data_IF_521172517615
#
_entry.id   IF_521172517615
#
_cell.length_a   1.000
_cell.length_b   1.000
_cell.length_c   1.000
_cell.angle_alpha   90.00
_cell.angle_beta   90.00
_cell.angle_gamma   90.00
#
_symmetry.space_group_name_H-M   'P 1'
#
loop_
_entity.id
_entity.type
_entity.pdbx_description
1 polymer ?
#
# COMPACT_ATOMS: atom_id res chain seq x y z
N UNK A 1 23.11 -21.39 -45.03
CA UNK A 1 22.35 -20.50 -44.86
C UNK A 1 21.29 -21.02 -43.53
N UNK A 2 21.88 -20.49 -42.49
CA UNK A 2 20.96 -21.19 -41.53
C UNK A 2 19.82 -20.22 -41.15
N UNK A 3 19.12 -20.35 -41.31
CA UNK A 3 18.04 -19.48 -40.18
C UNK A 3 17.69 -19.19 -39.32
N UNK A 4 17.82 -18.69 -38.22
CA UNK A 4 17.79 -19.13 -37.22
C UNK A 4 16.40 -17.88 -36.74
N UNK A 5 15.40 -19.11 -36.20
CA UNK A 5 13.91 -19.07 -35.31
C UNK A 5 13.94 -18.37 -34.67
N UNK A 6 13.53 -17.32 -34.73
CA UNK A 6 13.23 -16.30 -33.11
C UNK A 6 11.65 -16.65 -32.86
N UNK A 7 11.95 -17.49 -32.06
CA UNK A 7 10.80 -17.87 -31.13
C UNK A 7 10.29 -17.01 -30.66
N UNK A 8 9.08 -16.43 -30.98
CA UNK A 8 8.10 -15.44 -29.99
C UNK A 8 7.32 -16.22 -28.88
N UNK A 9 8.21 -15.80 -28.25
CA UNK A 9 7.32 -16.00 -26.45
C UNK A 9 6.00 -15.13 -26.69
N UNK A 10 5.00 -16.06 -26.58
CA UNK A 10 3.77 -15.48 -26.70
C UNK A 10 3.78 -15.10 -25.26
N UNK A 11 3.86 -13.68 -24.73
CA UNK A 11 3.63 -12.94 -23.19
C UNK A 11 1.99 -13.04 -23.37
N UNK A 12 2.11 -14.28 -21.98
CA UNK A 12 0.77 -14.66 -21.17
C UNK A 12 0.86 -13.02 -20.66
N UNK A 13 -0.76 -12.42 -20.97
CA UNK A 13 -1.11 -11.20 -21.00
C UNK A 13 -1.50 -11.48 -19.28
N UNK A 14 -0.55 -11.56 -17.90
CA UNK A 14 -1.14 -11.73 -16.95
C UNK A 14 -1.56 -10.10 -16.58
N UNK A 15 -2.88 -10.17 -16.27
CA UNK A 15 -3.82 -9.09 -16.08
C UNK A 15 -3.20 -8.60 -14.43
N UNK A 16 -3.01 -7.52 -14.05
CA UNK A 16 -2.89 -7.11 -12.64
C UNK A 16 -3.73 -7.18 -12.43
N UNK A 17 -3.30 -7.86 -10.72
CA UNK A 17 -4.21 -8.09 -9.85
C UNK A 17 -4.71 -6.93 -9.05
N UNK A 18 -5.91 -6.68 -8.67
CA UNK A 18 -6.35 -5.77 -7.64
C UNK A 18 -7.00 -6.31 -6.24
N UNK A 19 -6.45 -5.48 -5.66
CA UNK A 19 -6.56 -5.12 -4.39
C UNK A 19 -7.61 -4.17 -3.59
N UNK A 20 -8.20 -4.21 -2.26
CA UNK A 20 -9.32 -3.31 -1.77
C UNK A 20 -8.41 -3.36 -0.51
N UNK A 21 -8.23 -1.73 0.36
CA UNK A 21 -8.06 -1.87 1.40
C UNK A 21 -9.02 -0.91 1.90
N UNK A 22 -9.29 -1.53 3.35
CA UNK A 22 -10.43 -1.19 4.03
C UNK A 22 -10.72 -0.01 4.38
N UNK A 23 -9.58 0.91 4.36
CA UNK A 23 -9.65 2.15 4.75
C UNK A 23 -10.93 2.49 4.20
N UNK A 24 -11.02 2.37 2.66
CA UNK A 24 -11.83 2.95 1.19
C UNK A 24 -13.53 3.04 1.97
N UNK A 25 -14.12 2.06 2.60
CA UNK A 25 -14.96 1.74 3.33
C UNK A 25 -15.34 1.71 4.66
N UNK A 26 -14.04 2.43 5.45
CA UNK A 26 -13.73 2.63 6.77
C UNK A 26 -15.00 2.74 7.72
N UNK A 27 -15.48 4.21 7.29
CA UNK A 27 -16.78 4.60 8.05
C UNK A 27 -18.26 4.76 7.27
N UNK A 28 -18.05 3.44 6.41
CA UNK A 28 -19.82 3.09 5.89
C UNK A 28 -20.40 2.42 6.78
N UNK A 29 -21.38 2.82 6.96
CA UNK A 29 -22.55 1.75 7.94
C UNK A 29 -22.66 0.62 7.93
N UNK A 30 -22.13 -0.37 8.41
CA UNK A 30 -22.17 -1.69 8.62
C UNK A 30 -20.78 -2.15 8.01
N UNK A 31 -19.79 -1.43 7.74
CA UNK A 31 -18.09 -2.11 7.72
C UNK A 31 -18.08 -2.93 8.99
N UNK A 32 -17.33 -3.97 8.57
CA UNK A 32 -16.68 -4.76 9.79
C UNK A 32 -15.95 -5.33 9.07
N UNK A 33 -14.08 -5.86 9.53
CA UNK A 33 -13.89 -7.00 8.51
C UNK A 33 -14.06 -8.14 7.76
N UNK A 34 -15.50 -8.53 8.77
CA UNK A 34 -15.94 -9.50 7.89
C UNK A 34 -16.95 -9.27 6.14
N UNK A 35 -17.75 -7.84 7.00
CA UNK A 35 -18.28 -7.56 5.45
C UNK A 35 -17.46 -6.84 4.76
N UNK A 36 -16.27 -6.60 4.75
CA UNK A 36 -15.05 -6.47 3.59
C UNK A 36 -14.86 -7.76 3.30
N UNK A 37 -14.51 -8.80 4.03
CA UNK A 37 -14.22 -10.03 3.23
C UNK A 37 -15.37 -10.84 2.39
N UNK A 38 -16.50 -10.53 2.21
CA UNK A 38 -17.60 -10.93 2.00
C UNK A 38 -17.83 -10.15 0.48
N UNK A 39 -17.77 -8.92 0.69
CA UNK A 39 -18.47 -7.84 -0.59
C UNK A 39 -16.90 -8.01 -1.46
N UNK A 40 -15.44 -7.98 -1.06
CA UNK A 40 -15.05 -8.36 -1.95
C UNK A 40 -14.49 -9.15 -3.02
N UNK A 41 -15.01 -10.59 -1.90
CA UNK A 41 -15.19 -11.78 -2.51
C UNK A 41 -16.09 -11.81 -3.86
N UNK A 42 -17.09 -10.70 -3.37
CA UNK A 42 -18.89 -10.76 -4.45
C UNK A 42 -18.32 -10.02 -5.39
N UNK A 43 -17.41 -9.00 -5.31
CA UNK A 43 -17.38 -8.19 -6.14
C UNK A 43 -15.70 -8.17 -7.01
N UNK A 44 -15.04 -9.73 -6.64
CA UNK A 44 -14.12 -10.14 -6.99
C UNK A 44 -13.07 -9.82 -7.26
N UNK A 45 -12.49 -8.64 -6.13
CA UNK A 45 -10.82 -8.41 -5.71
C UNK A 45 -10.00 -9.39 -5.55
N UNK A 46 -8.92 -9.77 -6.13
CA UNK A 46 -7.73 -10.74 -6.06
C UNK A 46 -7.15 -10.87 -3.95
N UNK A 47 -7.20 -9.71 -3.49
CA UNK A 47 -6.56 -8.95 -2.35
C UNK A 47 -7.13 -8.45 -1.72
N UNK A 48 -7.06 -7.96 -0.33
CA UNK A 48 -7.58 -7.80 0.74
C UNK A 48 -5.99 -6.70 1.62
N UNK A 49 -6.07 -6.01 2.14
CA UNK A 49 -5.45 -4.84 2.67
C UNK A 49 -5.65 -4.86 4.03
N UNK A 50 -5.69 -5.17 5.32
CA UNK A 50 -6.49 -5.44 6.53
C UNK A 50 -5.79 -4.60 7.27
N UNK A 51 -6.67 -3.79 7.77
CA UNK A 51 -6.49 -2.18 9.17
C UNK A 51 -6.08 -3.19 10.03
N UNK A 52 -5.25 -2.38 11.09
CA UNK A 52 -4.88 -3.14 12.23
C UNK A 52 -6.12 -2.75 13.23
N UNK A 53 -6.76 -1.43 13.12
CA UNK A 53 -8.15 -1.28 13.87
C UNK A 53 -8.91 -2.16 13.56
N UNK A 54 -9.73 -2.83 12.14
CA UNK A 54 -10.20 -3.65 11.87
C UNK A 54 -10.16 -5.45 12.26
N UNK A 55 -8.86 -5.61 12.12
CA UNK A 55 -8.44 -6.65 12.51
C UNK A 55 -8.32 -6.95 14.30
N UNK A 56 -8.29 -6.07 15.19
CA UNK A 56 -8.38 -5.32 16.31
C UNK A 56 -10.02 -6.28 17.37
N UNK A 57 -10.57 -5.34 16.40
CA UNK A 57 -12.10 -4.62 16.33
C UNK A 57 -12.55 -6.60 16.07
N UNK A 58 -12.18 -6.99 15.14
CA UNK A 58 -12.48 -8.77 14.48
C UNK A 58 -12.39 -9.45 15.69
N UNK A 59 -11.08 -9.56 16.30
CA UNK A 59 -10.81 -10.39 17.03
C UNK A 59 -11.48 -10.27 18.69
N UNK A 60 -12.03 -9.46 18.67
CA UNK A 60 -12.79 -9.67 20.41
C UNK A 60 -13.95 -10.30 20.31
N UNK A 61 -14.31 -10.74 19.08
CA UNK A 61 -15.46 -11.64 18.77
C UNK A 61 -15.33 -13.14 18.16
N UNK A 62 -14.17 -13.11 17.26
CA UNK A 62 -13.95 -13.98 16.67
C UNK A 62 -11.92 -14.58 17.07
N UNK A 63 -11.72 -15.59 16.12
CA UNK A 63 -9.98 -16.29 16.30
C UNK A 63 -9.40 -16.00 15.23
N UNK A 64 -8.33 -16.23 15.14
CA UNK A 64 -6.96 -15.76 14.00
C UNK A 64 -7.10 -17.07 13.01
N UNK A 65 -8.12 -17.96 13.62
CA UNK A 65 -8.33 -19.68 13.36
C UNK A 65 -9.16 -19.42 12.35
N UNK A 66 -10.26 -18.80 12.84
CA UNK A 66 -11.35 -18.22 12.25
C UNK A 66 -11.41 -17.76 10.85
N UNK A 67 -10.47 -16.84 10.99
CA UNK A 67 -9.96 -16.02 10.07
C UNK A 67 -9.49 -17.05 8.96
N UNK A 68 -8.69 -17.50 9.53
CA UNK A 68 -7.59 -18.21 8.51
C UNK A 68 -7.85 -19.63 7.37
N UNK A 69 -9.24 -19.96 8.14
CA UNK A 69 -10.23 -21.08 7.56
C UNK A 69 -11.14 -20.21 6.70
N UNK A 70 -11.40 -19.38 7.13
CA UNK A 70 -11.59 -18.39 5.70
C UNK A 70 -11.15 -18.05 4.57
N UNK A 71 -10.25 -17.52 4.75
CA UNK A 71 -9.02 -17.21 3.82
C UNK A 71 -9.11 -18.68 2.62
N UNK A 72 -8.90 -19.84 3.77
CA UNK A 72 -8.34 -20.98 2.85
C UNK A 72 -9.97 -21.58 2.36
N UNK A 73 -10.82 -20.90 2.38
CA UNK A 73 -12.48 -21.72 1.79
C UNK A 73 -12.91 -20.21 0.69
N UNK A 74 -11.83 -19.83 0.20
CA UNK A 74 -12.49 -18.16 -0.52
C UNK A 74 -10.96 -18.11 -1.27
N UNK A 75 -11.47 -17.06 -2.67
CA UNK A 75 -10.96 -16.94 -3.73
C UNK A 75 -9.76 -15.68 -3.07
N UNK A 76 -10.66 -15.17 -2.51
CA UNK A 76 -9.84 -13.49 -1.78
C UNK A 76 -8.74 -13.52 -0.41
N UNK A 77 -7.81 -13.14 -1.13
CA UNK A 77 -6.37 -13.42 0.00
C UNK A 77 -6.12 -12.17 0.50
N UNK A 78 -5.31 -12.44 1.68
CA UNK A 78 -4.48 -11.22 2.27
C UNK A 78 -3.17 -10.95 1.82
N UNK A 79 -2.95 -9.62 1.49
CA UNK A 79 -1.94 -9.31 0.74
C UNK A 79 -1.06 -8.49 1.59
N UNK A 80 -1.70 -7.55 2.72
CA UNK A 80 -0.77 -6.42 3.24
C UNK A 80 -1.65 -6.19 5.07
N UNK A 81 -0.68 -5.86 5.75
CA UNK A 81 -1.26 -5.20 6.71
C UNK A 81 -0.78 -3.92 6.82
N UNK A 82 -2.01 -2.83 6.73
CA UNK A 82 -2.07 -1.49 6.68
C UNK A 82 -2.40 -0.54 7.61
N UNK A 83 -1.93 -0.22 8.62
CA UNK A 83 -0.52 0.25 8.81
C UNK A 83 -0.19 0.26 9.98
N UNK A 84 1.70 0.32 9.72
CA UNK A 84 2.27 0.43 11.08
C UNK A 84 2.76 1.65 11.01
N UNK A 85 1.70 2.65 12.03
CA UNK A 85 2.11 3.87 11.37
C UNK A 85 2.89 4.46 12.37
N UNK A 86 3.64 5.80 11.69
CA UNK A 86 4.90 6.70 12.60
C UNK A 86 6.09 5.77 13.65
N UNK A 87 6.14 4.37 12.38
CA UNK A 87 7.03 3.79 13.13
C UNK A 87 8.45 4.02 13.56
N UNK A 88 9.18 5.67 12.75
CA UNK A 88 10.34 6.19 13.21
C UNK A 88 10.31 7.26 14.01
N UNK A 89 11.17 7.69 14.46
CA UNK A 89 11.57 9.28 15.19
C UNK A 89 10.77 9.16 16.45
N UNK A 90 10.89 7.81 17.00
CA UNK A 90 10.09 7.46 18.31
C UNK A 90 10.90 7.62 19.52
N UNK A 91 10.53 8.13 20.81
CA UNK A 91 11.06 7.92 21.72
C UNK A 91 11.40 6.36 22.48
N UNK A 92 11.78 5.97 23.41
CA UNK A 92 11.70 4.40 23.82
C UNK A 92 10.61 3.59 24.37
N UNK A 93 9.75 4.68 24.72
CA UNK A 93 8.08 3.92 24.85
C UNK A 93 7.43 3.66 23.55
N UNK A 94 8.17 4.75 22.72
CA UNK A 94 7.18 4.58 20.93
C UNK A 94 7.70 3.36 20.53
N UNK A 95 9.12 3.64 20.60
CA UNK A 95 9.67 2.29 19.82
C UNK A 95 9.41 0.86 20.22
N UNK A 96 8.66 0.76 21.82
CA UNK A 96 8.81 -0.49 22.31
C UNK A 96 6.72 -0.62 21.61
N UNK A 97 6.34 0.22 21.67
CA UNK A 97 4.79 0.08 21.07
C UNK A 97 4.70 -0.42 19.89
N UNK A 98 5.91 0.30 19.02
CA UNK A 98 5.71 -0.40 17.47
C UNK A 98 6.16 -1.67 17.67
N UNK A 99 7.32 -1.98 18.46
CA UNK A 99 7.48 -3.91 18.85
C UNK A 99 6.27 -4.41 18.95
N UNK A 100 5.99 -4.12 19.93
CA UNK A 100 4.75 -4.85 20.06
C UNK A 100 3.73 -4.88 19.24
N UNK A 101 3.72 -3.91 18.30
CA UNK A 101 2.54 -3.84 17.14
C UNK A 101 3.32 -4.91 15.85
N UNK A 102 4.55 -4.72 15.88
CA UNK A 102 4.77 -5.59 14.61
C UNK A 102 5.09 -7.31 15.47
N UNK A 103 4.74 -7.23 16.51
CA UNK A 103 5.22 -8.56 17.14
C UNK A 103 3.56 -9.40 17.12
N UNK A 104 2.40 -8.66 17.12
CA UNK A 104 1.10 -8.78 16.70
C UNK A 104 0.65 -8.90 15.32
N UNK A 105 1.94 -8.16 13.91
CA UNK A 105 1.50 -8.28 12.88
C UNK A 105 2.33 -9.80 12.74
N UNK A 106 2.99 -10.22 12.78
CA UNK A 106 4.08 -11.23 12.96
C UNK A 106 3.32 -12.84 13.31
N UNK A 107 2.45 -12.23 14.21
CA UNK A 107 0.87 -13.33 14.79
C UNK A 107 0.09 -13.51 13.75
N UNK A 108 -0.50 -12.16 13.35
CA UNK A 108 -1.43 -12.23 12.49
C UNK A 108 -1.02 -13.11 11.01
N UNK A 109 0.27 -12.46 10.47
CA UNK A 109 0.84 -12.87 9.44
C UNK A 109 0.82 -14.15 9.72
N UNK A 110 1.48 -15.02 10.19
CA UNK A 110 1.97 -16.33 10.50
C UNK A 110 0.77 -16.86 10.25
N UNK A 111 -0.82 -16.60 10.89
CA UNK A 111 -2.23 -17.22 11.17
C UNK A 111 -2.74 -17.35 9.51
N UNK A 112 -3.05 -16.04 9.08
CA UNK A 112 -3.66 -16.12 7.77
C UNK A 112 -2.64 -16.27 6.50
N UNK A 113 -1.00 -16.78 6.60
CA UNK A 113 -0.44 -16.21 5.47
C UNK A 113 -0.35 -15.04 4.57
N UNK A 114 -0.65 -13.73 5.75
CA UNK A 114 -0.36 -12.77 5.22
C UNK A 114 1.30 -12.35 5.11
N UNK A 115 1.57 -11.52 3.80
CA UNK A 115 3.48 -11.64 3.92
C UNK A 115 3.81 -9.84 3.54
N UNK A 116 2.90 -8.83 3.90
CA UNK A 116 3.50 -8.01 3.60
C UNK A 116 2.96 -6.67 5.03
N UNK A 117 3.85 -5.84 5.19
CA UNK A 117 3.66 -4.93 6.29
C UNK A 117 3.75 -3.69 5.70
N UNK A 118 2.70 -2.75 5.60
CA UNK A 118 3.01 -1.23 4.87
C UNK A 118 3.55 -0.38 6.15
N UNK A 119 4.57 0.60 5.64
CA UNK A 119 5.15 1.41 7.01
C UNK A 119 4.87 2.34 6.51
N UNK A 120 4.15 3.44 7.81
CA UNK A 120 3.90 5.09 7.27
C UNK A 120 4.99 5.96 8.56
N UNK A 121 6.07 6.67 7.41
CA UNK A 121 6.76 7.34 8.46
C UNK A 121 5.98 8.45 9.14
N UNK A 122 6.80 8.72 10.63
CA UNK A 122 6.74 9.93 11.33
C UNK A 122 6.11 11.81 10.45
N UNK A 123 5.30 12.46 11.61
CA UNK A 123 5.07 13.51 10.82
C UNK A 123 5.45 14.26 11.84
N UNK A 124 5.31 15.63 11.54
CA UNK A 124 6.02 16.97 12.38
C UNK A 124 7.23 16.57 13.27
N UNK A 125 8.16 16.20 12.83
CA UNK A 125 9.55 15.89 13.39
C UNK A 125 10.32 17.40 13.39
N UNK A 126 10.74 17.68 14.24
CA UNK A 126 11.37 18.78 14.63
C UNK A 126 12.77 18.72 15.09
N UNK A 127 13.75 19.86 15.00
CA UNK A 127 14.93 19.61 15.00
C UNK A 127 15.91 19.01 14.96
N UNK A 128 15.50 18.39 13.57
CA UNK A 128 16.32 17.58 13.03
C UNK A 128 16.62 17.98 11.41
N UNK A 129 17.43 17.57 11.16
CA UNK A 129 18.17 17.84 9.81
C UNK A 129 17.53 16.55 8.70
N UNK A 130 17.48 16.73 7.48
CA UNK A 130 16.56 15.51 6.51
C UNK A 130 18.06 14.74 6.51
N UNK A 131 19.47 14.70 7.16
CA UNK A 131 19.98 13.39 6.98
C UNK A 131 20.02 12.86 8.45
N UNK A 132 19.78 13.14 9.35
CA UNK A 132 19.57 12.84 10.69
C UNK A 132 18.37 11.90 10.18
N UNK A 133 17.29 12.57 9.41
CA UNK A 133 15.91 12.17 9.49
C UNK A 133 15.75 10.62 8.79
N UNK A 134 16.65 10.50 7.52
CA UNK A 134 17.11 9.76 6.46
C UNK A 134 18.04 8.53 7.68
N UNK A 135 18.87 9.13 8.38
CA UNK A 135 19.90 7.51 8.96
C UNK A 135 18.91 7.29 9.99
N UNK A 136 18.05 8.19 10.53
CA UNK A 136 17.40 6.92 11.85
C UNK A 136 16.12 6.04 11.17
N UNK A 137 15.87 6.88 9.82
CA UNK A 137 14.83 5.64 9.06
C UNK A 137 15.29 4.37 8.33
N UNK A 138 16.81 4.45 7.80
CA UNK A 138 17.44 3.33 7.52
C UNK A 138 17.73 2.56 8.58
N UNK A 139 18.15 2.77 9.73
CA UNK A 139 18.12 1.88 10.75
C UNK A 139 17.29 1.75 11.62
N UNK A 140 16.02 2.39 11.54
CA UNK A 140 14.93 1.81 11.96
C UNK A 140 13.92 0.42 11.28
N UNK A 141 14.44 0.91 9.44
CA UNK A 141 13.75 -0.16 8.64
C UNK A 141 14.77 -1.22 8.88
N UNK A 142 15.89 -1.50 9.10
CA UNK A 142 17.12 -2.56 8.98
C UNK A 142 16.43 -3.25 10.57
N UNK A 143 16.04 -2.55 11.69
CA UNK A 143 15.55 -3.28 12.57
C UNK A 143 14.48 -4.05 12.64
N UNK A 144 13.41 -3.38 11.93
CA UNK A 144 12.49 -4.01 11.50
C UNK A 144 12.07 -5.06 10.61
N UNK A 145 13.29 -5.11 9.67
CA UNK A 145 13.56 -6.09 8.60
C UNK A 145 14.38 -7.39 9.57
N UNK A 146 15.03 -6.96 10.18
CA UNK A 146 15.83 -8.19 10.85
C UNK A 146 14.97 -9.01 11.68
N UNK A 147 13.96 -7.98 12.19
CA UNK A 147 12.44 -8.77 13.35
C UNK A 147 11.91 -9.47 12.84
N UNK A 148 11.17 -9.28 11.38
CA UNK A 148 10.38 -9.81 10.98
C UNK A 148 10.64 -10.69 9.93
N UNK A 149 12.27 -10.97 9.71
CA UNK A 149 12.79 -12.29 8.56
C UNK A 149 12.44 -12.05 7.43
N UNK A 150 12.85 -13.07 6.56
CA UNK A 150 12.65 -12.62 4.94
C UNK A 150 11.44 -13.19 5.07
N UNK A 151 10.30 -13.69 5.31
CA UNK A 151 8.86 -14.00 4.82
C UNK A 151 7.94 -12.93 5.19
N UNK A 152 8.60 -11.74 6.10
CA UNK A 152 7.77 -10.86 5.38
C UNK A 152 8.18 -9.34 4.96
N UNK A 153 7.48 -9.02 4.05
CA UNK A 153 8.13 -8.04 3.30
C UNK A 153 7.66 -6.64 4.24
N UNK A 154 8.30 -5.81 4.04
CA UNK A 154 8.47 -4.06 5.04
C UNK A 154 8.41 -3.36 3.46
N UNK A 155 7.31 -2.57 3.78
CA UNK A 155 7.03 -1.78 2.04
C UNK A 155 6.94 -0.27 2.90
N UNK A 156 7.80 0.58 2.66
CA UNK A 156 7.89 1.98 3.34
C UNK A 156 6.74 3.03 1.88
N UNK A 157 5.66 3.37 2.49
CA UNK A 157 5.20 4.20 1.87
C UNK A 157 5.09 5.50 2.64
N UNK A 158 5.47 6.38 1.54
CA UNK A 158 6.32 7.81 1.83
C UNK A 158 4.75 8.62 1.60
N UNK A 159 4.70 9.40 2.45
CA UNK A 159 3.36 10.69 2.35
C UNK A 159 3.66 11.57 1.97
N UNK A 160 2.70 12.27 1.02
CA UNK A 160 2.52 13.72 0.12
C UNK A 160 1.90 14.57 1.17
N UNK A 161 2.49 14.83 2.12
CA UNK A 161 2.48 15.85 2.82
C UNK A 161 3.38 16.82 3.67
N UNK A 162 3.25 17.66 3.36
CA UNK A 162 4.66 18.52 3.97
C UNK A 162 5.07 18.79 5.10
N UNK A 163 4.49 18.09 6.22
CA UNK A 163 4.97 17.98 7.48
C UNK A 163 5.38 16.35 7.59
N UNK A 164 5.04 15.40 6.90
CA UNK A 164 5.60 13.99 6.45
C UNK A 164 7.13 14.03 6.59
N UNK A 165 7.64 13.05 7.46
CA UNK A 165 9.36 13.34 7.38
C UNK A 165 10.17 12.81 6.29
N UNK A 166 9.44 11.98 5.89
CA UNK A 166 9.56 11.26 3.77
C UNK A 166 8.55 11.63 2.91
N UNK A 167 8.36 12.29 2.45
CA UNK A 167 7.39 12.81 2.11
C UNK A 167 7.26 12.92 0.02
N UNK A 168 8.55 12.27 -0.59
CA UNK A 168 8.75 12.25 -1.68
C UNK A 168 9.53 10.71 -2.31
N UNK A 169 9.03 10.59 -3.23
CA UNK A 169 9.68 8.94 -3.33
C UNK A 169 11.06 8.72 -4.14
N UNK A 170 11.66 9.95 -4.31
CA UNK A 170 13.32 9.47 -4.83
C UNK A 170 13.49 9.75 -3.61
N UNK A 171 13.46 9.84 -2.26
CA UNK A 171 13.75 10.27 -0.94
C UNK A 171 13.87 8.88 -0.37
N UNK A 172 12.13 7.98 -0.64
CA UNK A 172 12.08 7.12 -0.39
C UNK A 172 12.86 6.17 -0.80
N UNK A 173 12.94 6.22 -1.96
CA UNK A 173 13.75 5.04 -2.70
C UNK A 173 15.42 5.04 -2.40
N UNK A 174 15.88 6.11 -2.15
CA UNK A 174 17.22 6.55 -1.85
C UNK A 174 17.26 5.49 -0.07
N UNK A 175 16.71 5.78 0.57
CA UNK A 175 16.26 5.10 1.73
C UNK A 175 16.37 3.38 1.78
N UNK A 176 15.43 3.65 0.79
CA UNK A 176 15.37 2.02 0.62
C UNK A 176 16.44 1.12 -0.40
N UNK A 177 17.62 1.92 -0.81
CA UNK A 177 18.53 1.20 -1.33
C UNK A 177 19.40 1.54 -0.42
N UNK A 178 19.82 2.22 0.24
CA UNK A 178 20.42 2.30 1.74
C UNK A 178 20.17 1.28 2.54
N UNK A 179 19.00 0.91 3.11
CA UNK A 179 18.98 -0.59 3.64
C UNK A 179 19.03 -1.54 3.44
N UNK A 180 19.44 -2.10 1.95
CA UNK A 180 20.02 -2.79 1.36
C UNK A 180 19.75 -4.03 1.79
N UNK A 181 18.17 -4.84 2.00
CA UNK A 181 17.52 -5.24 2.28
C UNK A 181 16.49 -6.16 1.29
N UNK A 182 16.31 -7.51 1.07
CA UNK A 182 15.64 -8.22 0.13
C UNK A 182 14.51 -7.92 0.14
N UNK A 183 13.53 -7.86 1.54
CA UNK A 183 12.46 -7.65 1.90
C UNK A 183 12.16 -6.43 2.10
N UNK A 184 12.91 -5.40 2.14
CA UNK A 184 11.91 -3.62 2.55
C UNK A 184 12.16 -3.35 0.93
N UNK A 185 10.98 -2.34 0.75
CA UNK A 185 10.70 -2.07 -0.97
C UNK A 185 9.73 -0.58 -0.30
N UNK A 186 9.32 0.08 -1.39
CA UNK A 186 8.28 1.13 -1.60
C UNK A 186 6.87 0.68 -1.71
N UNK A 187 6.07 1.25 -0.78
CA UNK A 187 4.39 1.45 -1.31
C UNK A 187 4.21 2.96 -2.89
N UNK A 188 3.84 2.89 -3.63
CA UNK A 188 3.41 3.93 -4.52
C UNK A 188 2.38 4.37 -4.61
N UNK A 189 1.67 5.28 -4.04
CA UNK A 189 0.66 5.92 -3.53
C UNK A 189 0.45 7.20 -4.81
N UNK A 190 -0.56 7.07 -5.53
CA UNK A 190 -1.12 7.59 -6.68
C UNK A 190 -1.33 9.38 -6.19
N UNK A 191 -1.88 9.67 -4.64
CA UNK A 191 -1.95 11.18 -4.16
C UNK A 191 -0.84 11.27 -3.78
N UNK A 192 -0.13 10.89 -3.05
CA UNK A 192 0.57 10.99 -2.51
C UNK A 192 2.27 11.00 -3.13
N UNK A 193 2.18 10.80 -4.23
CA UNK A 193 2.88 11.34 -5.56
C UNK A 193 2.98 12.39 -6.23
N UNK A 194 1.25 12.86 -6.17
CA UNK A 194 0.96 13.95 -6.53
C UNK A 194 1.44 15.17 -5.63
N UNK A 195 0.94 15.37 -4.81
CA UNK A 195 0.96 16.23 -3.46
C UNK A 195 2.46 16.63 -3.58
N UNK A 196 3.53 15.71 -3.57
CA UNK A 196 4.68 16.35 -3.09
C UNK A 196 5.64 16.42 -4.38
N UNK A 197 4.73 16.32 -5.47
CA UNK A 197 5.68 16.57 -6.64
C UNK A 197 6.86 15.84 -6.83
N UNK A 198 6.45 14.05 -6.59
CA UNK A 198 7.79 13.33 -7.13
C UNK A 198 7.77 12.91 -8.69
N UNK A 199 8.43 12.51 -8.59
CA UNK A 199 9.28 12.80 -10.08
C UNK A 199 9.36 11.16 -10.75
N UNK A 200 8.42 11.16 -12.12
CA UNK A 200 8.63 10.44 -12.96
C UNK A 200 9.86 9.79 -13.27
N UNK A 201 10.89 10.88 -13.44
CA UNK A 201 12.05 10.18 -13.36
C UNK A 201 12.65 9.39 -12.72
N UNK A 202 12.53 9.67 -11.48
CA UNK A 202 12.73 8.68 -10.23
C UNK A 202 12.39 7.29 -9.93
N UNK A 203 10.78 7.46 -10.26
CA UNK A 203 9.68 5.91 -10.50
C UNK A 203 10.72 5.52 -11.41
N UNK A 204 10.51 5.77 -12.68
CA UNK A 204 11.73 5.28 -14.22
C UNK A 204 12.69 4.44 -13.99
N UNK A 205 13.64 5.42 -12.95
CA UNK A 205 15.30 4.83 -12.30
C UNK A 205 15.01 4.23 -11.45
N UNK A 206 14.00 3.06 -10.58
CA UNK A 206 13.87 2.47 -9.28
C UNK A 206 13.99 1.29 -10.36
N UNK A 207 14.37 0.02 -9.49
CA UNK A 207 14.67 -1.06 -9.58
C UNK A 207 13.01 -2.00 -9.28
N UNK A 208 11.91 -2.16 -9.82
CA UNK A 208 10.57 -2.53 -10.36
C UNK A 208 10.66 -3.72 -8.65
N UNK A 209 11.93 -4.46 -9.01
CA UNK A 209 11.63 -5.91 -7.82
C UNK A 209 11.48 -4.71 -6.48
N UNK A 210 11.95 -3.28 -6.30
CA UNK A 210 11.74 -2.96 -5.22
C UNK A 210 10.47 -2.04 -4.72
N UNK A 211 9.63 -2.15 -5.83
CA UNK A 211 8.29 -1.24 -5.87
C UNK A 211 7.22 -2.55 -5.28
N UNK A 212 6.61 -2.92 -3.91
CA UNK A 212 6.23 -3.77 -3.62
C UNK A 212 4.37 -3.37 -3.51
N UNK A 213 3.98 -2.61 -3.32
CA UNK A 213 2.32 -2.35 -3.61
C UNK A 213 2.26 -0.80 -4.62
N UNK A 214 1.30 -0.84 -4.88
CA UNK A 214 0.52 0.24 -5.43
C UNK A 214 -0.38 0.62 -5.30
N UNK A 215 -0.82 1.66 -4.79
CA UNK A 215 -2.04 2.44 -4.20
C UNK A 215 -2.68 3.25 -4.90
N UNK A 216 -3.83 3.05 -5.59
CA UNK A 216 -4.50 3.84 -6.63
C UNK A 216 -6.28 4.85 -5.55
N UNK A 217 -5.28 6.05 -6.42
CA UNK A 217 -6.42 7.00 -5.66
C UNK A 217 -6.34 8.26 -6.66
N UNK A 218 -7.37 9.54 -6.96
CA UNK A 218 -7.01 10.19 -7.78
C UNK A 218 -7.20 11.92 -6.73
N UNK A 219 -6.71 12.99 -7.21
CA UNK A 219 -7.02 14.29 -6.21
C UNK A 219 -7.39 15.76 -6.68
N UNK A 220 -7.99 15.94 -6.02
CA UNK A 220 -8.81 17.26 -6.23
C UNK A 220 -7.68 18.18 -7.35
N UNK A 221 -8.14 18.81 -7.89
CA UNK A 221 -7.23 20.48 -8.30
C UNK A 221 -7.17 21.27 -7.46
N UNK A 222 -6.07 21.37 -6.62
CA UNK A 222 -6.06 22.31 -5.45
C UNK A 222 -4.63 22.74 -5.43
N UNK A 223 -4.32 23.20 -4.83
CA UNK A 223 -2.43 23.65 -4.74
C UNK A 223 -1.42 22.71 -3.97
N UNK A 224 -0.89 21.93 -4.56
CA UNK A 224 0.20 20.91 -4.57
C UNK A 224 0.47 21.59 -2.75
N UNK A 225 0.48 20.43 -1.92
CA UNK A 225 0.57 20.01 -1.05
C UNK A 225 -0.02 20.33 0.28
N UNK A 226 -1.89 20.78 -0.34
CA UNK A 226 -2.68 21.70 0.58
C UNK A 226 -3.70 20.78 0.37
N UNK A 227 -3.36 19.26 0.34
CA UNK A 227 -4.65 18.35 0.12
C UNK A 227 -4.56 17.43 1.04
N UNK A 228 -5.39 17.15 2.21
CA UNK A 228 -5.54 15.93 2.79
C UNK A 228 -5.59 14.78 2.24
N UNK A 229 -6.08 13.69 3.02
CA UNK A 229 -6.77 12.43 2.75
C UNK A 229 -8.13 12.65 1.87
N UNK A 230 -8.78 13.19 2.80
CA UNK A 230 -10.23 13.92 2.70
C UNK A 230 -10.69 14.27 1.46
N UNK A 231 -9.60 14.47 0.69
CA UNK A 231 -9.41 15.18 -0.97
C UNK A 231 -9.15 13.95 -2.25
N UNK A 232 -8.72 13.01 -1.60
CA UNK A 232 -8.73 11.88 -2.27
C UNK A 232 -10.02 11.82 -3.52
N UNK A 233 -9.78 11.00 -4.55
CA UNK A 233 -11.22 10.96 -5.12
C UNK A 233 -10.99 9.66 -6.07
N UNK A 234 -12.17 8.67 -6.87
CA UNK A 234 -11.97 7.86 -7.02
C UNK A 234 -11.02 8.21 -8.83
N UNK A 235 -10.09 7.11 -9.15
CA UNK A 235 -9.35 7.32 -9.89
C UNK A 235 -10.01 7.52 -11.45
N UNK A 236 -9.68 8.68 -11.86
CA UNK A 236 -9.88 9.49 -13.26
C UNK A 236 -10.66 10.82 -12.91
N UNK A 237 -11.05 10.65 -11.61
CA UNK A 237 -11.75 11.79 -11.64
C UNK A 237 -10.90 13.27 -11.07
N UNK A 238 -9.77 13.27 -11.14
CA UNK A 238 -8.94 14.48 -10.32
C UNK A 238 -7.97 14.92 -11.67
N UNK A 239 -6.78 15.36 -11.03
CA UNK A 239 -5.82 15.39 -11.60
C UNK A 239 -4.49 14.63 -11.57
N UNK A 240 -4.94 13.81 -11.09
CA UNK A 240 -3.34 13.11 -11.18
C UNK A 240 -2.95 12.35 -12.62
N UNK A 241 -1.38 12.38 -12.70
CA UNK A 241 -0.96 11.71 -13.77
C UNK A 241 -0.61 10.25 -13.93
N UNK A 242 -2.15 9.64 -14.16
CA UNK A 242 -2.19 8.04 -13.80
C UNK A 242 -1.40 7.34 -15.00
N UNK A 243 -1.35 8.23 -16.05
CA UNK A 243 -0.48 7.48 -17.70
C UNK A 243 0.76 7.37 -17.50
N UNK A 244 1.32 8.69 -17.04
CA UNK A 244 2.74 8.75 -16.65
C UNK A 244 2.67 7.65 -15.43
N UNK A 245 2.40 7.43 -14.28
CA UNK A 245 2.86 6.92 -13.59
C UNK A 245 2.73 5.25 -13.53
N UNK A 246 1.73 4.56 -14.62
CA UNK A 246 1.34 3.56 -14.64
C UNK A 246 2.15 3.19 -15.73
N UNK A 247 3.02 3.71 -16.70
CA UNK A 247 4.02 3.78 -17.98
C UNK A 247 5.48 3.76 -17.13
N UNK A 248 5.67 4.23 -16.32
CA UNK A 248 6.61 4.52 -15.40
C UNK A 248 6.78 2.97 -14.98
N UNK A 249 5.57 2.31 -13.76
CA UNK A 249 5.61 1.01 -13.23
C UNK A 249 5.65 -0.15 -14.54
N UNK A 250 5.09 -0.32 -15.80
CA UNK A 250 5.23 -0.79 -16.64
C UNK A 250 6.74 -0.72 -17.07
N UNK A 251 7.51 0.26 -17.45
CA UNK A 251 8.67 -0.01 -17.75
C UNK A 251 9.97 -0.49 -16.64
N UNK A 252 9.65 -0.44 -15.69
CA UNK A 252 10.20 -0.93 -14.75
C UNK A 252 9.91 -2.40 -14.42
N UNK A 253 9.04 -2.74 -15.02
CA UNK A 253 8.60 -4.28 -14.81
C UNK A 253 8.13 -4.65 -13.28
N UNK A 254 7.11 -3.35 -12.72
CA UNK A 254 6.32 -4.00 -11.86
C UNK A 254 5.01 -4.79 -11.84
N UNK A 255 4.58 -5.90 -11.34
CA UNK A 255 4.08 -6.97 -11.62
C UNK A 255 2.72 -7.27 -10.12
N UNK A 256 3.17 -6.21 -9.27
CA UNK A 256 2.60 -6.37 -8.02
C UNK A 256 0.57 -6.05 -8.05
N UNK A 257 -0.08 -5.58 -7.10
CA UNK A 257 -1.17 -5.44 -6.78
C UNK A 257 -1.37 -3.90 -6.79
N UNK A 258 -2.75 -3.33 -7.66
CA UNK A 258 -3.17 -2.68 -8.00
C UNK A 258 -4.18 -2.46 -7.00
N UNK A 259 -4.13 -1.50 -5.59
CA UNK A 259 -4.92 -1.88 -4.72
C UNK A 259 -5.61 -0.08 -4.65
N UNK A 260 -7.04 0.20 -4.78
CA UNK A 260 -7.97 0.98 -3.99
C UNK A 260 -7.57 1.11 -2.56
N UNK A 261 -7.56 2.66 -2.26
CA UNK A 261 -6.97 3.03 -0.95
C UNK A 261 -7.78 4.56 -1.07
N UNK A 262 -8.65 4.89 -0.33
CA UNK A 262 -9.94 6.03 -0.46
C UNK A 262 -10.18 6.19 0.98
N UNK A 263 -10.35 8.09 1.23
CA UNK A 263 -10.43 8.29 2.39
C UNK A 263 -11.24 9.48 2.70
N UNK A 264 -12.23 9.30 1.33
CA UNK A 264 -13.43 10.57 1.15
C UNK A 264 -14.20 10.68 2.10
N UNK A 265 -14.76 11.29 2.73
CA UNK A 265 -16.06 11.47 3.63
C UNK A 265 -17.10 10.99 3.18
N UNK A 266 -17.19 11.96 1.87
CA UNK A 266 -18.90 11.83 0.65
C UNK A 266 -18.80 9.68 0.38
N UNK A 267 -17.64 9.65 0.10
CA UNK A 267 -17.90 8.17 -0.55
C UNK A 267 -18.30 7.05 0.84
N UNK A 268 -17.83 7.50 2.51
CA UNK A 268 -18.89 6.60 3.16
C UNK A 268 -19.72 7.17 3.81
N UNK A 269 -20.90 8.20 2.86
CA UNK A 269 -21.94 8.10 3.16
C UNK A 269 -23.06 7.44 2.02
N UNK A 270 -22.45 6.81 1.47
CA UNK A 270 -22.60 4.96 0.51
C UNK A 270 -22.96 3.75 1.49
N UNK A 271 -23.88 3.45 1.31
CA UNK A 271 -23.41 1.91 1.90
C UNK A 271 -22.21 0.90 1.75
N UNK A 272 -22.09 0.31 2.63
CA UNK A 272 -20.99 -0.26 2.17
C UNK A 272 -20.70 -1.49 1.17
N UNK A 273 -21.76 -2.10 0.90
CA UNK A 273 -21.43 -2.91 -0.34
C UNK A 273 -21.42 -1.98 -1.47
N UNK A 274 -22.73 -0.86 -1.61
CA UNK A 274 -22.21 0.00 -2.58
C UNK A 274 -20.81 0.71 -2.94
N UNK A 275 -19.77 1.14 -1.98
CA UNK A 275 -19.15 1.79 -2.26
C UNK A 275 -17.47 0.65 -2.33
N UNK A 276 -17.87 -0.48 -1.75
CA UNK A 276 -17.34 -1.48 -2.20
C UNK A 276 -17.61 -1.90 -3.67
N UNK A 277 -18.13 -2.09 -3.80
CA UNK A 277 -18.47 -2.20 -5.97
C UNK A 277 -18.52 -1.26 -6.04
N UNK A 278 -18.30 -0.02 -6.07
CA UNK A 278 -17.78 0.93 -7.03
C UNK A 278 -16.60 1.02 -6.88
N UNK A 279 -16.07 0.91 -5.82
CA UNK A 279 -14.01 0.28 -5.66
C UNK A 279 -14.04 -0.46 -6.64
N UNK A 280 -14.22 -1.60 -6.74
CA UNK A 280 -14.02 -2.49 -7.23
C UNK A 280 -14.24 -2.72 -9.46
N UNK A 281 -15.39 -1.70 -9.41
CA UNK A 281 -15.37 -1.10 -10.97
C UNK A 281 -14.40 -0.33 -11.18
N UNK A 282 -13.97 0.80 -10.74
CA UNK A 282 -12.94 1.85 -10.58
C UNK A 282 -11.91 1.77 -10.97
N UNK A 283 -11.20 0.27 -10.15
CA UNK A 283 -10.36 -0.50 -10.14
C UNK A 283 -9.39 -1.63 -11.12
N UNK A 284 -10.56 -1.99 -11.26
CA UNK A 284 -10.92 -3.06 -13.14
C UNK A 284 -10.86 -2.17 -14.12
N UNK A 285 -11.85 -0.99 -14.48
CA UNK A 285 -11.46 0.17 -15.28
C UNK A 285 -9.85 0.53 -15.47
N UNK A 286 -9.46 0.75 -14.52
CA UNK A 286 -8.32 1.33 -14.49
C UNK A 286 -7.07 0.31 -14.68
N UNK A 287 -7.11 -0.57 -14.42
CA UNK A 287 -6.01 -1.70 -14.86
C UNK A 287 -6.33 -2.27 -16.19
N UNK A 288 -7.39 -1.89 -16.40
CA UNK A 288 -7.68 -2.59 -18.09
C UNK A 288 -7.39 -1.29 -19.05
N UNK A 289 -7.39 0.03 -18.38
CA UNK A 289 -6.53 0.82 -19.65
C UNK A 289 -5.41 0.95 -19.03
N UNK A 290 -4.81 1.27 -18.47
CA UNK A 290 -3.58 1.31 -18.40
C UNK A 290 -2.49 0.18 -17.99
N UNK A 291 -2.75 -1.35 -17.64
CA UNK A 291 -2.11 -2.38 -17.76
C UNK A 291 -2.39 -3.57 -18.49
#
# INVERSE_FOLDING_TARGET
MTFCALSSAKGMNIKMKIGFNEATALECKGQSLIADLEACEKYGFDYIEIRFDCIKDYLKEHTLEELADWFKNHRLKPWAYNTLLFFNQRDEAGKREIDEETEFIMEVSKAIGMKMLITVPAVDVKDKSVSEIKEEEVERLRYLSDKVGEDIKISLEFCGAPNCSINQFGTAYDIVKTVDRSNVGITVDTFHFHEMCSKLEDLKAADGNKIFAYHLNDCEDLPLGSCGDDKRLWPGEGVVDHEGIASALKEIGFDGVCTIEEFRPEYYEMSHDENVKKAAEVTREFVNKYF
#
